data_IF_298412669581
#
_entry.id   IF_298412669581
#
_cell.length_a   1.000
_cell.length_b   1.000
_cell.length_c   1.000
_cell.angle_alpha   90.00
_cell.angle_beta   90.00
_cell.angle_gamma   90.00
#
_symmetry.space_group_name_H-M   'P 1'
#
loop_
_entity.id
_entity.type
_entity.pdbx_description
1 polymer ?
#
# COMPACT_ATOMS: atom_id res chain seq x y z
N UNK A 1 -39.90 -55.55 -34.09
CA UNK A 1 -39.98 -54.42 -32.84
C UNK A 1 -38.68 -54.10 -32.35
N UNK A 2 -38.95 -52.32 -32.65
CA UNK A 2 -37.88 -51.66 -32.71
C UNK A 2 -37.41 -50.45 -31.62
N UNK A 3 -36.37 -50.44 -31.37
CA UNK A 3 -35.51 -49.54 -29.73
C UNK A 3 -35.99 -48.27 -29.53
N UNK A 4 -36.50 -48.46 -28.34
CA UNK A 4 -36.60 -46.55 -28.04
C UNK A 4 -35.72 -45.70 -27.73
N UNK A 5 -35.32 -44.71 -28.36
CA UNK A 5 -34.81 -43.85 -28.11
C UNK A 5 -35.15 -42.54 -27.02
N UNK A 6 -34.46 -42.73 -26.10
CA UNK A 6 -34.76 -41.42 -24.64
C UNK A 6 -33.93 -40.18 -25.16
N UNK A 7 -34.58 -39.13 -25.73
CA UNK A 7 -33.90 -37.98 -26.37
C UNK A 7 -33.60 -37.46 -24.40
N UNK A 8 -32.37 -37.30 -23.95
CA UNK A 8 -32.18 -36.24 -22.94
C UNK A 8 -32.33 -34.56 -23.18
N UNK A 9 -32.48 -33.65 -22.29
CA UNK A 9 -32.73 -31.89 -22.87
C UNK A 9 -31.27 -31.81 -22.63
N UNK A 10 -30.49 -31.07 -23.72
CA UNK A 10 -29.32 -30.46 -23.70
C UNK A 10 -29.90 -29.03 -22.87
N UNK A 11 -29.52 -28.23 -22.19
CA UNK A 11 -29.99 -27.17 -21.53
C UNK A 11 -29.64 -27.10 -20.06
N UNK A 12 -28.32 -26.85 -19.75
CA UNK A 12 -27.84 -26.99 -18.46
C UNK A 12 -25.78 -26.31 -18.38
N UNK A 13 -25.62 -25.67 -19.25
CA UNK A 13 -24.13 -26.02 -19.55
C UNK A 13 -23.78 -23.97 -19.81
N UNK A 14 -24.84 -23.31 -19.86
CA UNK A 14 -24.76 -21.44 -20.39
C UNK A 14 -24.80 -20.84 -18.32
N UNK A 15 -25.46 -21.31 -17.86
CA UNK A 15 -25.12 -20.38 -16.13
C UNK A 15 -24.30 -20.59 -15.24
N UNK A 16 -22.71 -21.63 -15.90
CA UNK A 16 -21.89 -22.18 -14.85
C UNK A 16 -20.79 -21.36 -15.63
N UNK A 17 -21.14 -20.66 -16.72
CA UNK A 17 -20.08 -19.81 -17.27
C UNK A 17 -20.19 -18.46 -16.59
N UNK A 18 -21.82 -17.70 -16.64
CA UNK A 18 -21.77 -16.76 -16.53
C UNK A 18 -21.56 -16.47 -14.81
N UNK A 19 -21.34 -17.37 -13.73
CA UNK A 19 -21.46 -17.57 -12.45
C UNK A 19 -19.91 -17.83 -12.25
N UNK A 20 -18.89 -18.36 -12.75
CA UNK A 20 -17.58 -18.31 -13.49
C UNK A 20 -17.05 -16.84 -13.17
N UNK A 21 -17.74 -16.34 -14.69
CA UNK A 21 -17.42 -15.03 -15.00
C UNK A 21 -17.58 -13.94 -13.75
N UNK A 22 -18.76 -14.23 -13.30
CA UNK A 22 -19.15 -12.95 -12.06
C UNK A 22 -18.32 -13.55 -10.78
N UNK A 23 -18.02 -14.91 -10.39
CA UNK A 23 -16.63 -14.80 -9.57
C UNK A 23 -15.45 -14.85 -9.97
N UNK A 24 -14.89 -14.46 -11.14
CA UNK A 24 -13.71 -14.48 -11.88
C UNK A 24 -13.66 -12.66 -11.61
N UNK A 25 -14.18 -12.24 -12.14
CA UNK A 25 -14.76 -10.50 -12.25
C UNK A 25 -14.47 -9.98 -10.47
N UNK A 26 -15.28 -11.05 -9.21
CA UNK A 26 -14.96 -10.34 -7.93
C UNK A 26 -13.86 -10.75 -7.39
N UNK A 27 -13.34 -11.94 -8.33
CA UNK A 27 -11.95 -11.96 -7.85
C UNK A 27 -10.96 -11.24 -8.36
N UNK A 28 -11.10 -11.09 -9.29
CA UNK A 28 -10.27 -9.64 -10.32
C UNK A 28 -10.80 -8.19 -10.13
N UNK A 29 -11.70 -7.96 -8.97
CA UNK A 29 -11.48 -6.97 -8.10
C UNK A 29 -10.68 -7.01 -6.99
N UNK A 30 -9.28 -6.42 -7.59
CA UNK A 30 -8.27 -6.46 -6.98
C UNK A 30 -7.74 -6.43 -5.97
N UNK A 31 -7.12 -6.99 -5.07
CA UNK A 31 -7.07 -7.00 -3.55
C UNK A 31 -7.04 -5.39 -2.87
N UNK A 32 -7.71 -4.60 -2.84
CA UNK A 32 -7.36 -3.16 -2.93
C UNK A 32 -6.31 -3.12 -1.53
N UNK A 33 -5.45 -3.06 -1.45
CA UNK A 33 -4.64 -2.32 -0.41
C UNK A 33 -5.54 -1.50 0.57
N UNK A 34 -5.85 -1.44 1.80
CA UNK A 34 -6.35 -0.78 2.43
C UNK A 34 -5.71 0.37 4.03
N UNK A 35 -6.12 1.39 3.53
CA UNK A 35 -4.88 2.28 5.09
C UNK A 35 -6.25 2.71 5.43
N UNK A 36 -6.05 2.73 6.93
CA UNK A 36 -6.83 3.66 7.95
C UNK A 36 -6.50 5.14 7.99
N UNK A 37 -7.24 6.18 7.37
CA UNK A 37 -6.85 7.44 8.72
C UNK A 37 -7.94 7.84 8.85
N UNK A 38 -7.65 8.61 10.51
CA UNK A 38 -8.38 9.80 10.83
C UNK A 38 -8.25 10.49 9.83
N UNK A 39 -9.93 11.25 9.66
CA UNK A 39 -10.16 12.95 8.99
C UNK A 39 -10.34 13.70 9.83
N UNK A 40 -10.26 15.03 9.69
CA UNK A 40 -10.75 16.11 10.19
C UNK A 40 -11.71 16.32 10.67
N UNK A 41 -13.05 15.46 10.36
CA UNK A 41 -13.97 15.30 11.21
C UNK A 41 -14.72 14.56 11.66
N UNK A 42 -13.21 13.86 11.88
CA UNK A 42 -12.89 12.60 13.16
C UNK A 42 -13.72 11.28 12.93
N UNK A 43 -14.10 10.90 11.78
CA UNK A 43 -13.83 9.73 11.08
C UNK A 43 -12.50 8.97 10.46
N UNK A 44 -12.65 7.50 10.57
CA UNK A 44 -11.58 6.97 10.07
C UNK A 44 -12.15 6.07 8.86
N UNK A 45 -11.33 6.41 7.87
CA UNK A 45 -11.98 6.08 6.43
C UNK A 45 -10.66 5.14 6.28
N UNK A 46 -10.85 3.76 5.64
CA UNK A 46 -10.07 2.98 4.84
C UNK A 46 -10.25 3.52 3.42
N UNK A 47 -8.52 4.34 2.96
CA UNK A 47 -8.41 4.75 2.18
C UNK A 47 -7.64 3.46 1.15
N UNK A 48 -8.25 3.30 0.09
CA UNK A 48 -8.27 1.88 -0.83
C UNK A 48 -7.12 2.04 -2.22
N UNK A 49 -6.70 1.62 -2.30
CA UNK A 49 -5.78 1.37 -4.04
C UNK A 49 -5.46 0.30 -4.22
N UNK A 50 -5.13 -0.19 -5.59
CA UNK A 50 -5.05 -1.43 -6.39
C UNK A 50 -4.20 -0.99 -7.59
N UNK A 51 -3.23 -1.99 -7.46
CA UNK A 51 -2.37 -1.94 -8.85
C UNK A 51 -2.76 -2.09 -10.06
N UNK A 52 -3.73 -2.81 -10.12
CA UNK A 52 -4.85 -1.98 -11.81
C UNK A 52 -5.61 -0.80 -12.09
N UNK A 53 -5.65 -0.10 -10.57
CA UNK A 53 -6.17 1.12 -11.07
C UNK A 53 -5.69 2.37 -10.68
N UNK A 54 -4.18 2.38 -9.88
CA UNK A 54 -3.32 2.97 -9.32
C UNK A 54 -2.25 2.42 -8.69
N UNK A 55 -0.99 3.09 -9.48
CA UNK A 55 0.69 2.95 -9.02
C UNK A 55 0.71 2.93 -7.28
N UNK A 56 1.31 2.72 -6.49
CA UNK A 56 1.57 3.05 -5.34
C UNK A 56 1.96 4.01 -5.19
N UNK A 57 3.06 5.11 -5.97
CA UNK A 57 3.36 5.94 -5.80
C UNK A 57 2.38 7.47 -5.80
N UNK A 58 1.47 7.36 -6.74
CA UNK A 58 0.30 7.74 -7.22
C UNK A 58 -0.74 7.82 -6.36
N UNK A 59 -0.72 7.02 -5.39
CA UNK A 59 -1.56 6.45 -4.16
C UNK A 59 -0.86 7.25 -2.97
N UNK A 60 0.60 7.18 -2.86
CA UNK A 60 1.40 7.21 -1.45
C UNK A 60 1.50 8.79 -1.90
N UNK A 61 1.32 9.59 -2.67
CA UNK A 61 1.74 10.60 -3.02
C UNK A 61 -0.05 11.48 -2.72
N UNK A 62 -0.99 11.38 -3.14
CA UNK A 62 -2.54 12.00 -3.06
C UNK A 62 -2.96 11.56 -1.70
N UNK A 63 -2.54 10.29 -0.59
CA UNK A 63 -3.23 10.37 0.19
C UNK A 63 -2.58 11.09 1.63
N UNK A 64 -1.65 12.00 1.65
CA UNK A 64 -1.66 13.22 2.19
C UNK A 64 -2.50 14.04 2.28
N UNK A 65 -3.09 14.20 1.07
CA UNK A 65 -4.38 14.86 0.86
C UNK A 65 -5.51 15.28 1.73
N UNK A 66 -6.21 13.91 1.97
CA UNK A 66 -6.68 13.42 2.44
C UNK A 66 -7.01 13.91 4.49
N UNK A 67 -6.52 13.86 4.85
CA UNK A 67 -5.64 14.84 6.16
C UNK A 67 -6.40 15.76 6.79
N UNK A 68 -6.98 16.58 5.64
CA UNK A 68 -7.43 18.12 5.82
C UNK A 68 -8.76 18.06 5.33
N UNK A 69 -9.33 17.22 4.32
CA UNK A 69 -10.58 17.09 3.41
C UNK A 69 -11.53 16.20 4.46
N UNK A 70 -13.03 16.68 4.58
CA UNK A 70 -14.07 15.65 4.84
C UNK A 70 -14.05 14.46 4.43
N UNK A 71 -14.17 13.77 5.39
CA UNK A 71 -14.97 12.52 4.75
C UNK A 71 -15.18 12.49 3.62
N UNK A 72 -15.59 11.62 2.64
CA UNK A 72 -16.60 11.50 1.41
C UNK A 72 -18.10 11.70 1.96
N UNK A 73 -18.23 10.76 3.26
CA UNK A 73 -19.91 11.10 3.87
C UNK A 73 -20.47 12.28 4.53
N UNK A 74 -18.96 13.32 4.97
CA UNK A 74 -19.16 14.54 5.41
C UNK A 74 -19.12 15.70 4.83
N UNK A 75 -18.39 15.20 3.39
CA UNK A 75 -18.64 15.99 1.98
C UNK A 75 -19.53 16.49 1.03
N UNK A 76 -20.13 17.70 1.09
CA UNK A 76 -20.73 17.37 0.10
C UNK A 76 -20.85 17.16 -1.07
N UNK A 77 -22.04 16.40 -1.89
CA UNK A 77 -23.30 16.22 -1.45
C UNK A 77 -23.92 15.52 -0.34
N UNK A 78 -22.99 14.91 0.32
CA UNK A 78 -23.63 13.55 1.10
C UNK A 78 -23.94 13.82 2.33
N UNK A 79 -23.45 15.07 2.75
CA UNK A 79 -23.42 15.40 3.75
C UNK A 79 -25.63 15.82 4.00
N UNK A 80 -25.57 15.04 5.26
CA UNK A 80 -27.23 15.28 5.36
C UNK A 80 -27.88 13.67 5.29
N UNK A 81 -27.85 12.73 4.36
CA UNK A 81 -28.07 11.57 4.23
C UNK A 81 -28.22 10.70 5.22
N UNK A 82 -29.36 10.15 5.53
CA UNK A 82 -29.77 9.17 6.29
C UNK A 82 -28.59 7.82 6.52
N UNK A 83 -28.09 7.50 7.61
CA UNK A 83 -27.21 6.63 7.53
C UNK A 83 -27.63 5.15 6.84
N UNK A 84 -28.84 4.53 6.57
CA UNK A 84 -29.29 3.72 5.67
C UNK A 84 -28.80 3.69 4.10
N UNK A 85 -28.97 4.73 3.54
CA UNK A 85 -28.92 5.43 2.19
C UNK A 85 -27.49 5.05 1.46
N UNK A 86 -26.62 5.53 2.53
CA UNK A 86 -24.83 5.46 2.00
C UNK A 86 -24.40 4.65 2.27
N UNK A 87 -23.79 4.61 0.51
CA UNK A 87 -23.09 3.27 0.29
C UNK A 87 -21.71 3.01 1.49
N UNK A 88 -21.44 1.64 1.86
CA UNK A 88 -20.74 1.75 2.31
C UNK A 88 -18.66 1.42 2.02
N UNK A 89 -18.80 1.28 0.39
CA UNK A 89 -17.82 1.79 -0.16
C UNK A 89 -17.79 2.51 -1.15
N UNK A 90 -17.04 3.30 -1.73
CA UNK A 90 -17.21 4.41 -2.80
C UNK A 90 -15.71 4.13 -3.77
N UNK A 91 -15.61 4.51 -4.96
CA UNK A 91 -15.13 4.92 -5.75
C UNK A 91 -14.76 6.54 -5.96
N UNK A 92 -13.20 6.75 -5.89
CA UNK A 92 -12.56 8.16 -5.77
C UNK A 92 -11.83 8.40 -6.58
N UNK A 93 -12.59 9.72 -7.93
CA UNK A 93 -11.54 10.18 -8.89
C UNK A 93 -10.64 11.10 -8.03
N UNK A 94 -9.36 11.03 -8.13
CA UNK A 94 -8.67 12.38 -7.94
C UNK A 94 -8.72 13.33 -9.15
N UNK A 95 -8.83 14.35 -8.58
CA UNK A 95 -9.16 15.88 -9.54
C UNK A 95 -8.10 15.69 -10.39
N UNK A 96 -9.01 15.60 -12.20
CA UNK A 96 -7.23 15.81 -13.39
C UNK A 96 -6.52 14.51 -12.93
N UNK A 97 -7.32 13.59 -12.73
CA UNK A 97 -6.68 12.10 -12.61
C UNK A 97 -7.43 11.15 -13.17
N UNK A 98 -6.83 10.29 -14.28
CA UNK A 98 -7.39 8.91 -14.65
C UNK A 98 -7.61 8.11 -13.39
N UNK A 99 -7.00 8.10 -12.47
CA UNK A 99 -6.56 6.60 -11.40
C UNK A 99 -8.29 6.77 -10.47
N UNK A 100 -8.43 5.49 -10.20
CA UNK A 100 -9.55 5.21 -9.59
C UNK A 100 -8.84 4.40 -7.89
N UNK A 101 -9.59 4.81 -7.06
CA UNK A 101 -9.46 5.15 -5.65
C UNK A 101 -10.51 4.61 -5.02
N UNK A 102 -10.50 4.01 -3.41
CA UNK A 102 -11.55 3.50 -3.28
C UNK A 102 -11.43 3.92 -1.42
N UNK A 103 -12.95 4.27 -0.81
CA UNK A 103 -12.91 4.49 0.48
C UNK A 103 -14.28 3.57 0.40
N UNK A 104 -13.69 2.96 2.21
CA UNK A 104 -15.02 2.71 2.60
C UNK A 104 -15.03 3.06 4.48
N UNK A 105 -15.75 3.22 5.43
CA UNK A 105 -16.06 3.26 6.42
C UNK A 105 -14.81 2.03 7.51
N UNK A 106 -14.01 2.96 8.18
CA UNK A 106 -12.99 2.38 8.71
C UNK A 106 -14.22 0.79 9.99
N UNK A 107 -13.36 -0.27 10.11
CA UNK A 107 -14.38 -1.07 11.05
C UNK A 107 -13.41 -0.56 12.50
N UNK A 108 -14.18 -0.38 13.38
CA UNK A 108 -14.08 0.13 14.90
C UNK A 108 -12.61 -0.16 15.23
N UNK A 109 -12.33 -1.90 14.91
CA UNK A 109 -10.88 -1.97 15.38
C UNK A 109 -9.69 -1.66 14.80
N UNK A 110 -9.87 -0.57 13.83
CA UNK A 110 -8.99 0.01 12.84
C UNK A 110 -9.16 1.51 13.05
N UNK A 111 -10.02 2.10 14.52
CA UNK A 111 -10.08 3.17 14.88
C UNK A 111 -8.93 3.88 15.09
N UNK A 112 -7.93 3.44 16.50
CA UNK A 112 -6.93 3.43 16.84
C UNK A 112 -5.85 3.76 15.59
N UNK A 113 -5.57 2.87 15.09
CA UNK A 113 -4.59 2.81 13.98
C UNK A 113 -4.49 3.53 13.17
N UNK A 114 -6.12 4.35 12.69
CA UNK A 114 -6.31 5.41 11.88
C UNK A 114 -5.95 6.29 12.82
N UNK A 115 -5.52 6.63 13.65
CA UNK A 115 -5.67 7.70 14.46
C UNK A 115 -3.96 7.90 15.07
N UNK A 116 -3.07 6.67 15.20
CA UNK A 116 -2.36 6.85 14.91
C UNK A 116 -1.45 6.89 13.55
N UNK A 117 -1.50 6.59 12.32
CA UNK A 117 -1.21 6.99 11.22
C UNK A 117 -1.63 8.34 10.66
N UNK A 118 -2.75 8.55 11.28
CA UNK A 118 -2.79 10.34 10.94
C UNK A 118 -2.22 11.33 11.83
N UNK A 119 -1.70 10.80 12.76
CA UNK A 119 -0.51 11.61 13.73
C UNK A 119 0.48 11.72 13.45
N UNK A 120 1.14 10.43 12.90
CA UNK A 120 2.49 10.37 12.43
C UNK A 120 2.56 10.80 10.95
N UNK A 121 1.29 11.06 10.04
CA UNK A 121 1.45 11.67 8.52
C UNK A 121 1.23 13.21 8.40
N UNK A 122 0.79 13.69 10.01
CA UNK A 122 0.86 14.99 10.03
C UNK A 122 2.06 15.41 10.47
N UNK A 123 3.06 14.84 11.66
CA UNK A 123 4.39 15.63 11.74
C UNK A 123 5.04 15.42 10.70
N UNK A 124 4.74 14.09 10.16
CA UNK A 124 5.96 13.80 8.54
C UNK A 124 5.96 14.94 7.70
N UNK A 125 4.63 15.30 7.78
CA UNK A 125 4.40 16.70 7.04
C UNK A 125 4.51 18.01 7.38
N UNK A 126 4.47 18.10 8.78
CA UNK A 126 4.50 19.46 9.16
C UNK A 126 6.60 19.23 9.56
N UNK A 127 7.21 18.49 9.82
CA UNK A 127 8.59 18.40 9.53
C UNK A 127 8.95 19.12 8.23
N UNK A 128 8.45 18.22 7.43
CA UNK A 128 8.84 18.69 5.93
C UNK A 128 8.79 20.51 5.42
N UNK A 129 7.47 20.49 5.95
CA UNK A 129 7.19 22.05 5.68
C UNK A 129 8.22 22.83 6.41
N UNK A 130 8.57 22.61 7.36
CA UNK A 130 9.75 23.29 8.30
C UNK A 130 11.26 23.50 7.21
N UNK A 131 11.31 22.60 6.49
CA UNK A 131 12.85 22.53 5.35
C UNK A 131 13.13 21.31 5.59
N UNK A 132 14.14 21.12 4.81
CA UNK A 132 15.16 19.73 4.56
C UNK A 132 15.57 19.57 5.71
N UNK A 133 16.66 20.37 6.54
CA UNK A 133 17.39 20.40 7.78
C UNK A 133 16.55 19.74 8.66
N UNK A 134 14.85 20.20 8.74
CA UNK A 134 14.40 19.38 9.90
C UNK A 134 13.73 17.76 9.60
N UNK A 135 13.63 17.75 8.70
CA UNK A 135 13.02 16.40 8.04
C UNK A 135 14.37 15.50 8.13
N UNK A 136 15.28 15.98 7.94
CA UNK A 136 17.03 15.17 8.06
C UNK A 136 16.92 14.64 9.51
N UNK A 137 16.68 15.71 10.61
CA UNK A 137 16.91 15.53 11.87
C UNK A 137 16.54 14.71 12.94
N UNK A 138 14.86 14.64 11.73
CA UNK A 138 14.14 13.42 12.58
C UNK A 138 14.22 11.96 11.90
N UNK A 139 15.39 11.97 11.13
CA UNK A 139 15.88 10.62 10.51
C UNK A 139 16.31 10.11 11.78
N UNK A 140 16.85 8.60 12.06
CA UNK A 140 17.55 7.84 12.36
C UNK A 140 19.00 7.86 12.31
N UNK A 141 19.87 8.29 12.90
CA UNK A 141 21.78 8.90 12.61
C UNK A 141 22.17 7.95 11.81
N UNK A 142 22.21 6.44 12.33
CA UNK A 142 22.23 5.76 11.47
C UNK A 142 22.25 5.60 9.66
N UNK A 143 20.32 5.98 9.18
CA UNK A 143 20.04 5.76 8.36
C UNK A 143 20.08 7.11 7.65
N UNK A 144 20.51 8.37 8.32
CA UNK A 144 20.73 9.67 8.39
C UNK A 144 22.16 9.56 7.44
N UNK A 145 22.97 9.10 8.20
CA UNK A 145 24.45 9.30 7.98
C UNK A 145 24.88 8.21 6.31
N UNK A 146 23.43 7.33 6.46
CA UNK A 146 23.59 6.81 4.89
C UNK A 146 23.11 7.10 4.05
N UNK A 147 21.61 7.82 4.24
CA UNK A 147 20.82 8.71 2.95
C UNK A 147 22.16 9.79 2.12
N UNK A 148 22.52 10.70 3.33
CA UNK A 148 23.93 11.67 3.26
C UNK A 148 24.63 11.26 2.00
N UNK A 149 25.05 10.03 2.32
CA UNK A 149 26.28 9.19 1.72
C UNK A 149 26.08 8.64 0.45
N UNK A 150 24.76 8.23 0.07
CA UNK A 150 24.04 7.38 -0.80
C UNK A 150 23.30 8.25 -1.73
N UNK A 151 22.32 9.14 -1.46
CA UNK A 151 21.65 9.70 -2.56
C UNK A 151 21.77 11.15 -2.43
N UNK A 152 21.12 11.80 -3.80
CA UNK A 152 21.49 12.80 -4.37
C UNK A 152 20.55 14.12 -3.29
N UNK A 153 19.21 13.25 -3.16
CA UNK A 153 18.56 14.38 -1.83
C UNK A 153 18.00 13.22 -0.87
N UNK A 154 18.71 13.60 0.25
CA UNK A 154 19.05 12.69 1.43
C UNK A 154 17.53 13.01 2.23
N UNK A 155 16.68 14.55 2.37
CA UNK A 155 15.57 14.55 3.00
C UNK A 155 14.07 14.15 2.44
N UNK A 156 14.13 14.16 0.74
CA UNK A 156 13.46 13.45 -0.11
C UNK A 156 13.27 12.21 -0.04
N UNK A 157 14.36 11.19 0.09
CA UNK A 157 14.52 10.04 0.68
C UNK A 157 13.95 9.55 1.67
N UNK A 158 14.54 10.48 2.77
CA UNK A 158 13.81 10.62 4.09
C UNK A 158 12.23 10.44 3.87
N UNK A 159 11.45 11.57 3.27
CA UNK A 159 10.64 11.45 3.37
C UNK A 159 9.48 10.59 2.46
N UNK A 160 10.08 10.19 1.27
CA UNK A 160 9.81 9.12 0.50
C UNK A 160 9.33 7.55 1.65
N UNK A 161 10.44 7.54 2.17
CA UNK A 161 10.36 6.01 3.31
C UNK A 161 9.59 6.33 4.60
N UNK A 162 9.08 8.00 4.96
CA UNK A 162 8.04 7.46 6.13
C UNK A 162 6.75 7.59 5.33
N UNK A 163 6.83 8.18 4.43
CA UNK A 163 5.68 8.35 3.44
C UNK A 163 5.07 6.58 2.93
N UNK A 164 6.13 6.03 2.78
CA UNK A 164 5.67 4.07 2.26
C UNK A 164 5.33 3.72 3.32
N UNK A 165 5.81 3.79 4.95
CA UNK A 165 6.25 3.25 5.87
C UNK A 165 4.59 3.57 6.83
N UNK A 166 4.38 4.66 6.59
CA UNK A 166 2.35 5.26 6.62
C UNK A 166 1.65 4.72 6.20
N UNK A 167 1.48 4.76 5.19
CA UNK A 167 1.04 4.94 4.22
C UNK A 167 0.49 3.31 3.50
N UNK A 168 1.48 2.71 2.60
CA UNK A 168 2.09 1.68 2.51
C UNK A 168 1.75 0.10 3.02
N UNK A 169 2.18 0.67 4.07
CA UNK A 169 2.93 -0.19 4.95
C UNK A 169 2.08 -0.27 6.26
N UNK A 170 1.22 1.14 6.71
CA UNK A 170 0.28 1.07 7.69
C UNK A 170 1.03 1.11 8.94
N UNK A 171 1.83 1.97 9.02
CA UNK A 171 2.98 2.22 10.37
C UNK A 171 3.95 0.72 10.77
N UNK A 172 3.78 0.06 9.80
CA UNK A 172 4.52 -1.47 10.10
C UNK A 172 5.52 -0.53 9.45
N UNK A 173 7.00 -1.09 10.51
CA UNK A 173 8.04 -0.41 9.71
C UNK A 173 8.92 -1.89 9.19
N UNK A 174 9.35 -1.93 8.07
CA UNK A 174 10.25 -3.36 7.21
C UNK A 174 11.40 -3.27 8.21
N UNK A 175 11.67 -2.08 8.79
CA UNK A 175 13.13 -2.70 9.62
C UNK A 175 12.82 -1.82 11.26
N UNK A 176 13.02 -2.64 12.48
CA UNK A 176 13.14 -1.90 13.52
C UNK A 176 13.84 -0.76 13.40
N UNK A 177 13.65 0.56 13.97
CA UNK A 177 14.22 1.43 14.50
C UNK A 177 15.57 1.59 15.02
N UNK A 178 15.81 0.76 15.94
CA UNK A 178 16.91 0.37 16.55
C UNK A 178 18.17 -0.25 15.53
N UNK A 179 17.60 -0.77 14.33
CA UNK A 179 18.47 -1.25 13.32
C UNK A 179 18.57 -0.07 12.13
N UNK A 180 17.76 0.65 12.11
CA UNK A 180 18.29 2.12 11.60
C UNK A 180 19.25 3.23 12.00
N UNK A 181 19.08 2.93 13.15
CA UNK A 181 20.07 3.45 14.14
C UNK A 181 21.33 3.14 14.21
N UNK A 182 21.77 1.74 14.38
CA UNK A 182 22.83 0.93 14.21
C UNK A 182 23.23 0.35 13.17
N UNK A 183 23.02 1.14 11.76
CA UNK A 183 23.27 0.49 10.17
C UNK A 183 24.75 -0.20 10.26
N UNK A 184 24.94 -1.19 9.69
CA UNK A 184 26.04 -1.67 9.90
C UNK A 184 27.27 -0.88 8.95
N UNK A 185 28.63 -0.28 9.61
CA UNK A 185 29.47 0.34 8.66
C UNK A 185 29.79 -0.26 7.43
N UNK A 186 29.24 -1.09 7.46
CA UNK A 186 29.63 -2.06 5.79
C UNK A 186 28.72 -1.26 4.97
N UNK A 187 27.35 -1.29 5.23
CA UNK A 187 26.64 -0.42 4.08
C UNK A 187 26.51 1.30 4.05
N UNK A 188 27.41 1.72 4.61
CA UNK A 188 27.61 2.95 4.79
C UNK A 188 29.05 3.21 4.03
N UNK A 189 29.85 2.25 3.42
CA UNK A 189 31.07 2.56 2.72
C UNK A 189 29.89 2.21 1.33
N UNK A 190 29.95 2.84 -0.27
CA UNK A 190 29.84 2.23 -1.25
C UNK A 190 30.27 1.57 -1.60
N UNK A 191 29.87 0.21 -1.51
CA UNK A 191 30.63 -1.19 -2.21
C UNK A 191 31.02 -0.67 -3.39
N UNK A 192 32.36 -0.66 -3.46
CA UNK A 192 32.86 -1.26 -4.77
C UNK A 192 32.91 -2.88 -4.97
N UNK A 193 32.64 -3.07 -6.00
CA UNK A 193 32.41 -4.69 -6.58
C UNK A 193 32.71 -5.46 -5.29
N UNK A 194 31.24 -6.61 -4.99
CA UNK A 194 31.35 -7.64 -4.59
C UNK A 194 30.35 -8.91 -5.01
N UNK A 195 30.85 -9.45 -5.11
CA UNK A 195 30.33 -11.04 -5.74
C UNK A 195 29.08 -11.45 -4.52
N UNK A 196 28.18 -11.68 -5.50
CA UNK A 196 26.51 -12.28 -4.12
C UNK A 196 26.76 -13.66 -3.30
N UNK A 197 26.60 -13.95 -2.38
CA UNK A 197 26.72 -14.96 -1.50
C UNK A 197 25.22 -15.36 -1.80
N UNK A 198 24.95 -17.19 -1.83
CA UNK A 198 23.88 -17.86 -2.50
C UNK A 198 22.98 -18.21 -1.04
N UNK A 199 21.67 -17.40 -0.46
CA UNK A 199 20.89 -17.89 0.38
C UNK A 199 21.03 -17.85 1.49
N UNK A 200 20.71 -15.85 2.03
CA UNK A 200 20.11 -15.77 3.37
C UNK A 200 20.05 -14.38 3.12
N UNK A 201 18.16 -14.08 3.18
CA UNK A 201 17.97 -12.59 2.69
C UNK A 201 19.10 -11.77 1.77
N UNK A 202 18.58 -11.70 0.64
CA UNK A 202 19.34 -11.23 -0.18
C UNK A 202 19.62 -9.45 0.15
N UNK A 203 21.21 -8.96 0.16
CA UNK A 203 21.24 -7.53 0.54
C UNK A 203 20.14 -6.53 -0.15
N UNK A 204 19.52 -6.71 -1.52
CA UNK A 204 18.56 -6.02 -2.01
C UNK A 204 17.49 -5.78 -1.14
N UNK A 205 17.19 -6.86 -0.49
CA UNK A 205 15.78 -7.11 0.78
C UNK A 205 16.33 -6.57 1.70
N UNK A 206 16.96 -6.30 2.71
CA UNK A 206 17.34 -5.71 3.74
C UNK A 206 17.44 -4.08 2.75
N UNK A 207 18.05 -4.16 1.30
CA UNK A 207 18.34 -2.51 1.01
C UNK A 207 17.19 -1.68 0.28
N UNK A 208 15.71 -2.15 0.08
CA UNK A 208 14.67 -2.44 -0.54
C UNK A 208 14.07 -1.81 0.81
N UNK A 209 13.41 -3.06 2.03
CA UNK A 209 13.00 -2.47 3.58
C UNK A 209 13.88 -1.36 4.00
N UNK A 210 15.12 -1.19 3.68
CA UNK A 210 15.70 0.04 4.36
C UNK A 210 15.50 1.43 3.36
N UNK A 211 14.87 1.44 2.46
CA UNK A 211 14.50 2.25 1.31
C UNK A 211 12.99 2.39 1.28
N UNK A 212 12.41 1.63 2.12
CA UNK A 212 10.52 2.29 2.18
C UNK A 212 9.79 0.90 0.94
N UNK A 213 10.76 -0.49 1.39
CA UNK A 213 10.25 -1.55 0.27
C UNK A 213 8.31 -1.69 0.93
N UNK A 214 7.45 -1.74 -0.46
CA UNK A 214 6.14 -2.50 0.03
C UNK A 214 6.40 -3.21 0.70
N UNK A 215 5.57 -3.89 1.74
CA UNK A 215 5.27 -4.77 2.50
C UNK A 215 3.85 -5.89 2.30
N UNK A 216 3.96 -7.21 2.10
CA UNK A 216 3.34 -7.49 1.95
C UNK A 216 2.04 -7.83 3.18
N UNK A 217 1.37 -8.44 3.17
CA UNK A 217 0.04 -8.57 4.74
C UNK A 217 1.10 -8.75 5.95
N UNK A 218 2.21 -10.18 5.50
CA UNK A 218 2.66 -11.05 6.39
C UNK A 218 3.62 -10.35 6.99
N UNK A 219 4.28 -8.87 6.24
CA UNK A 219 5.55 -7.92 6.73
C UNK A 219 6.94 -8.50 5.90
N UNK A 220 6.67 -9.10 4.99
CA UNK A 220 8.05 -8.84 3.82
C UNK A 220 8.14 -8.30 2.64
N UNK A 221 9.37 -7.72 2.48
CA UNK A 221 10.06 -7.13 1.38
C UNK A 221 9.18 -7.49 0.08
N UNK A 222 8.86 -6.64 -0.87
CA UNK A 222 8.17 -7.15 -2.30
C UNK A 222 9.29 -6.96 -3.22
N UNK A 223 10.27 -6.27 -2.54
CA UNK A 223 11.26 -5.93 -3.86
C UNK A 223 12.08 -6.73 -4.01
N UNK A 224 11.83 -7.72 -3.72
CA UNK A 224 13.17 -9.06 -3.68
C UNK A 224 13.58 -9.69 -5.20
N UNK A 225 12.88 -8.99 -6.15
CA UNK A 225 12.79 -9.79 -7.48
C UNK A 225 13.80 -8.47 -8.22
N UNK A 226 14.72 -9.05 -8.90
CA UNK A 226 15.08 -8.65 -10.10
C UNK A 226 14.43 -8.31 -11.49
N UNK A 227 12.94 -8.21 -11.17
CA UNK A 227 11.54 -7.71 -12.06
C UNK A 227 11.21 -6.15 -11.45
N UNK A 228 10.52 -5.62 -12.89
CA UNK A 228 10.35 -4.17 -11.97
C UNK A 228 8.92 -4.24 -11.07
N UNK A 229 9.04 -3.47 -10.13
CA UNK A 229 8.06 -3.12 -9.15
C UNK A 229 6.69 -2.75 -9.67
N UNK A 230 7.04 -2.65 -10.39
CA UNK A 230 5.51 -2.42 -11.64
C UNK A 230 4.21 -3.47 -11.80
N UNK A 231 4.91 -4.69 -11.76
CA UNK A 231 4.12 -5.89 -12.69
C UNK A 231 3.43 -6.98 -11.41
N UNK A 232 3.90 -6.77 -10.07
CA UNK A 232 2.55 -7.60 -9.55
C UNK A 232 3.13 -8.80 -8.74
N UNK A 233 4.30 -9.26 -9.21
CA UNK A 233 4.80 -10.53 -8.30
C UNK A 233 4.78 -10.73 -7.07
N UNK A 234 4.39 -12.51 -6.88
CA UNK A 234 3.81 -12.61 -5.50
C UNK A 234 5.12 -12.92 -4.35
N UNK A 235 5.04 -12.58 -3.52
CA UNK A 235 6.47 -12.78 -3.05
C UNK A 235 6.74 -14.17 -2.65
N UNK A 236 7.96 -14.54 -3.00
CA UNK A 236 8.72 -15.93 -2.68
C UNK A 236 8.87 -16.51 -1.47
N UNK A 237 8.79 -15.77 -0.28
CA UNK A 237 8.90 -16.06 1.15
C UNK A 237 7.84 -16.61 1.82
N UNK A 238 6.39 -16.15 1.15
CA UNK A 238 4.76 -16.48 2.12
C UNK A 238 3.98 -16.74 0.91
N UNK A 239 2.95 -17.77 0.53
CA UNK A 239 2.13 -17.73 -0.02
C UNK A 239 0.77 -16.66 0.14
N UNK A 240 1.22 -16.06 0.80
CA UNK A 240 0.32 -14.38 1.09
C UNK A 240 -0.56 -14.33 0.29
N UNK A 241 -1.74 -14.34 0.03
CA UNK A 241 -2.83 -13.94 -1.18
C UNK A 241 -2.87 -12.92 -1.72
N UNK A 242 -1.80 -11.53 -1.03
CA UNK A 242 -1.78 -10.31 -1.86
C UNK A 242 -1.05 -10.25 -2.84
N UNK A 243 -2.05 -10.47 -4.10
CA UNK A 243 -1.33 -10.33 -5.07
C UNK A 243 -1.32 -12.07 -5.98
N UNK A 244 -1.81 -13.37 -5.90
CA UNK A 244 -1.58 -14.13 -7.01
C UNK A 244 -2.60 -14.28 -8.18
N UNK A 245 -1.88 -14.13 -9.17
CA UNK A 245 -2.46 -14.23 -10.06
C UNK A 245 -3.33 -15.28 -10.73
N UNK A 246 -4.84 -15.45 -10.52
CA UNK A 246 -5.42 -16.26 -11.38
C UNK A 246 -5.72 -15.48 -12.82
#
# INVERSE_FOLDING_TARGET
MGRTKKNKPRHKLRGLHDASQRRTARTRAAQIAWTPLKQACGCVVDWGWSSQTADPMTFMEWCPSRLTVSCPWHADPLAGASGTDLPDELVVQPHGTSVLLHARKAAADRHELGGELATRLAHVLETAGRGEQALLDDAPAGFRSWLIANTADPAQAWLEHELCEIILNQGRCALPRELLEHLPEQLLTPSSESLQPESAACNICSFSAANGGILCACGHDWSCHPGEVRQGEPCSHCACTNMQHV
#
